data_IF_585584699737
#
_entry.id   IF_585584699737
#
_cell.length_a   1.000
_cell.length_b   1.000
_cell.length_c   1.000
_cell.angle_alpha   90.00
_cell.angle_beta   90.00
_cell.angle_gamma   90.00
#
_symmetry.space_group_name_H-M   'P 1'
#
loop_
_entity.id
_entity.type
_entity.pdbx_description
1 polymer ?
#
# COMPACT_ATOMS: atom_id res chain seq x y z
N UNK A 1 57.69 37.13 -106.16
CA UNK A 1 56.87 37.01 -104.95
C UNK A 1 57.33 36.38 -104.30
N UNK A 2 56.86 37.47 -102.74
CA UNK A 2 57.68 36.64 -101.64
C UNK A 2 57.52 34.79 -101.57
N UNK A 3 58.61 34.45 -100.89
CA UNK A 3 58.71 32.93 -100.01
C UNK A 3 58.21 33.35 -98.39
N UNK A 4 57.55 33.14 -97.94
CA UNK A 4 56.67 33.18 -96.44
C UNK A 4 56.22 31.32 -95.82
N UNK A 5 56.46 31.18 -94.43
CA UNK A 5 57.07 29.91 -94.54
C UNK A 5 56.81 28.23 -93.67
N UNK A 6 56.96 27.57 -94.71
CA UNK A 6 56.67 26.25 -93.92
C UNK A 6 57.37 25.54 -92.91
N UNK A 7 57.91 26.25 -92.44
CA UNK A 7 58.81 25.97 -90.65
C UNK A 7 57.90 26.22 -89.62
N UNK A 8 56.93 27.60 -90.23
CA UNK A 8 56.28 28.11 -88.96
C UNK A 8 54.59 27.26 -88.73
N UNK A 9 54.56 26.59 -89.83
CA UNK A 9 53.52 25.59 -90.15
C UNK A 9 53.62 24.40 -89.03
N UNK A 10 54.40 24.13 -88.98
CA UNK A 10 54.49 22.76 -88.68
C UNK A 10 55.03 23.18 -87.00
N UNK A 11 55.80 23.97 -87.00
CA UNK A 11 56.00 24.36 -85.24
C UNK A 11 54.45 24.96 -84.75
N UNK A 12 53.51 25.69 -85.61
CA UNK A 12 52.25 25.97 -85.02
C UNK A 12 51.33 24.56 -84.91
N UNK A 13 51.21 23.37 -85.64
CA UNK A 13 50.81 22.38 -85.47
C UNK A 13 51.41 21.41 -84.40
N UNK A 14 52.37 21.25 -83.99
CA UNK A 14 52.82 20.97 -82.92
C UNK A 14 52.89 21.33 -81.72
N UNK A 15 52.36 22.94 -81.34
CA UNK A 15 52.32 23.31 -80.53
C UNK A 15 51.14 23.53 -79.63
N UNK A 16 49.61 23.57 -81.11
CA UNK A 16 48.35 22.58 -81.17
C UNK A 16 48.24 22.14 -80.86
N UNK A 17 48.93 20.69 -81.45
CA UNK A 17 48.62 19.17 -80.59
C UNK A 17 48.99 19.29 -78.83
N UNK A 18 50.27 19.70 -78.88
CA UNK A 18 50.36 19.50 -77.57
C UNK A 18 49.00 20.23 -76.45
N UNK A 19 48.76 21.51 -76.58
CA UNK A 19 47.68 22.00 -76.23
C UNK A 19 46.80 21.29 -75.80
N UNK A 20 46.49 20.61 -77.02
CA UNK A 20 44.90 19.86 -77.08
C UNK A 20 45.22 18.22 -76.08
N UNK A 21 46.24 17.65 -75.98
CA UNK A 21 46.76 16.77 -74.90
C UNK A 21 46.65 17.21 -73.65
N UNK A 22 46.89 18.44 -73.34
CA UNK A 22 46.95 18.89 -71.83
C UNK A 22 45.71 19.59 -71.85
N UNK A 23 45.07 19.94 -72.39
CA UNK A 23 43.44 19.52 -72.03
C UNK A 23 42.74 18.67 -71.48
N UNK A 24 42.71 17.50 -72.68
CA UNK A 24 42.60 16.26 -71.95
C UNK A 24 42.60 15.74 -71.15
N UNK A 25 44.27 15.77 -70.52
CA UNK A 25 44.51 15.22 -69.42
C UNK A 25 43.89 16.19 -67.76
N UNK A 26 44.24 17.62 -68.39
CA UNK A 26 42.80 18.61 -67.09
C UNK A 26 41.58 17.72 -67.06
N UNK A 27 41.32 17.62 -68.39
CA UNK A 27 39.42 17.15 -68.08
C UNK A 27 39.21 15.73 -67.52
N UNK A 28 40.47 14.84 -67.94
CA UNK A 28 40.63 13.70 -67.24
C UNK A 28 40.84 13.63 -65.77
N UNK A 29 41.46 14.54 -65.06
CA UNK A 29 41.99 14.97 -63.75
C UNK A 29 40.89 15.77 -63.29
N UNK A 30 39.92 16.33 -64.02
CA UNK A 30 38.66 16.81 -62.99
C UNK A 30 37.75 16.00 -63.20
N UNK A 31 37.68 15.23 -64.20
CA UNK A 31 36.27 14.11 -63.71
C UNK A 31 36.50 13.12 -62.74
N UNK A 32 38.18 12.69 -62.70
CA UNK A 32 38.23 11.64 -61.54
C UNK A 32 37.85 12.24 -60.52
N UNK A 33 38.50 13.25 -59.97
CA UNK A 33 38.33 13.90 -58.51
C UNK A 33 36.51 14.28 -58.73
N UNK A 34 35.61 14.91 -59.55
CA UNK A 34 34.04 14.34 -59.26
C UNK A 34 33.55 13.53 -58.78
N UNK A 35 34.58 12.32 -59.52
CA UNK A 35 33.71 11.53 -59.41
C UNK A 35 34.02 10.20 -58.21
N UNK A 36 35.51 11.20 -57.46
CA UNK A 36 35.74 10.86 -56.33
C UNK A 36 35.18 11.25 -55.12
N UNK A 37 34.57 12.83 -55.23
CA UNK A 37 33.94 13.73 -54.75
C UNK A 37 32.28 12.87 -54.42
N UNK A 38 31.69 12.35 -55.53
CA UNK A 38 30.30 12.16 -55.60
C UNK A 38 30.35 10.41 -55.01
N UNK A 39 31.43 9.36 -55.36
CA UNK A 39 31.41 8.21 -54.29
C UNK A 39 31.45 8.81 -53.14
N UNK A 40 32.03 9.61 -52.49
CA UNK A 40 32.20 9.83 -50.61
C UNK A 40 30.89 10.65 -50.57
N UNK A 41 30.35 11.05 -50.93
CA UNK A 41 28.93 12.03 -50.73
C UNK A 41 27.81 10.48 -50.84
N UNK A 42 28.23 9.65 -52.08
CA UNK A 42 27.25 8.34 -51.48
C UNK A 42 27.40 7.48 -50.63
N UNK A 43 28.83 7.34 -49.76
CA UNK A 43 29.13 6.62 -49.14
C UNK A 43 28.86 6.86 -47.79
N UNK A 44 28.72 8.34 -47.61
CA UNK A 44 28.14 9.47 -46.65
C UNK A 44 26.88 9.17 -46.21
N UNK A 45 25.96 9.67 -47.44
CA UNK A 45 24.64 9.05 -46.97
C UNK A 45 24.07 8.10 -46.70
N UNK A 46 24.84 6.92 -47.37
CA UNK A 46 24.10 5.41 -47.17
C UNK A 46 24.35 5.05 -45.42
N UNK A 47 25.83 5.36 -45.29
CA UNK A 47 25.87 5.58 -43.62
C UNK A 47 25.15 6.22 -42.81
N UNK A 48 24.97 7.48 -43.09
CA UNK A 48 23.89 8.48 -42.54
C UNK A 48 22.20 7.71 -42.36
N UNK A 49 21.95 7.20 -43.20
CA UNK A 49 20.47 6.72 -43.90
C UNK A 49 20.58 5.18 -43.18
N UNK A 50 21.92 4.62 -42.55
CA UNK A 50 21.79 3.37 -41.78
C UNK A 50 21.77 4.14 -40.63
N UNK A 51 22.22 4.57 -40.04
CA UNK A 51 22.49 5.50 -38.22
C UNK A 51 21.18 5.90 -38.33
N UNK A 52 20.43 6.37 -38.73
CA UNK A 52 18.89 7.11 -39.13
C UNK A 52 18.25 6.20 -39.08
N UNK A 53 18.41 4.68 -39.29
CA UNK A 53 17.18 3.98 -39.35
C UNK A 53 17.17 3.31 -38.00
N UNK A 54 18.79 3.38 -37.64
CA UNK A 54 19.13 2.65 -36.08
C UNK A 54 18.49 3.16 -35.09
N UNK A 55 18.59 4.61 -35.35
CA UNK A 55 18.34 6.03 -34.30
C UNK A 55 16.52 5.60 -34.45
N UNK A 56 15.94 5.44 -35.67
CA UNK A 56 14.60 5.76 -36.06
C UNK A 56 14.25 4.23 -35.08
N UNK A 57 14.50 3.41 -35.26
CA UNK A 57 14.37 1.84 -34.42
C UNK A 57 14.68 1.80 -32.95
N UNK A 58 15.48 2.77 -32.41
CA UNK A 58 15.75 3.19 -30.50
C UNK A 58 15.14 3.87 -30.10
N UNK A 59 14.13 5.02 -31.20
CA UNK A 59 13.13 5.97 -30.62
C UNK A 59 11.81 4.74 -30.71
N UNK A 60 11.53 4.54 -31.39
CA UNK A 60 10.09 3.32 -31.57
C UNK A 60 10.21 2.84 -30.09
N UNK A 61 11.56 1.71 -30.13
CA UNK A 61 11.19 1.03 -28.44
C UNK A 61 11.23 2.22 -27.75
N UNK A 62 12.24 2.83 -27.45
CA UNK A 62 11.80 4.07 -26.19
C UNK A 62 10.35 4.50 -25.65
N UNK A 63 9.91 5.02 -27.09
CA UNK A 63 8.52 5.12 -27.62
C UNK A 63 7.44 4.32 -26.53
N UNK A 64 7.78 2.92 -26.99
CA UNK A 64 6.79 1.92 -26.45
C UNK A 64 7.35 1.56 -25.30
N UNK A 65 8.27 1.72 -24.32
CA UNK A 65 8.61 1.73 -23.41
C UNK A 65 8.05 2.81 -22.52
N UNK A 66 7.83 3.95 -22.98
CA UNK A 66 7.14 4.85 -22.76
C UNK A 66 5.32 4.85 -22.20
N UNK A 67 5.04 4.20 -23.05
CA UNK A 67 3.82 3.69 -23.08
C UNK A 67 3.50 2.73 -22.34
N UNK A 68 4.22 1.98 -21.76
CA UNK A 68 3.76 0.79 -21.12
C UNK A 68 4.64 1.06 -19.59
N UNK A 69 5.42 2.02 -19.65
CA UNK A 69 5.46 2.53 -18.11
C UNK A 69 4.09 4.27 -17.81
N UNK A 70 3.66 4.00 -18.78
CA UNK A 70 2.57 5.20 -18.88
C UNK A 70 1.38 4.27 -18.31
N UNK A 71 1.18 3.41 -18.62
CA UNK A 71 0.03 2.11 -18.29
C UNK A 71 0.21 1.91 -16.80
N UNK A 72 1.19 1.19 -16.56
CA UNK A 72 1.56 0.82 -15.22
C UNK A 72 1.52 2.34 -14.26
N UNK A 73 2.42 2.97 -14.43
CA UNK A 73 1.73 4.32 -13.67
C UNK A 73 0.24 4.26 -13.82
N UNK A 74 -0.39 4.75 -14.67
CA UNK A 74 -2.01 4.45 -14.42
C UNK A 74 -2.43 3.71 -13.45
N UNK A 75 -2.34 2.05 -13.73
CA UNK A 75 -2.51 0.88 -12.73
C UNK A 75 -2.12 1.45 -10.80
N UNK A 76 -0.95 1.50 -11.11
CA UNK A 76 -0.30 1.76 -9.89
C UNK A 76 -1.19 2.92 -8.92
N UNK A 77 -1.33 4.01 -9.88
CA UNK A 77 -2.25 5.30 -9.30
C UNK A 77 -3.67 4.48 -9.05
N UNK A 78 -4.34 3.80 -9.34
CA UNK A 78 -6.07 3.74 -9.50
C UNK A 78 -5.65 2.40 -8.06
N UNK A 79 -4.54 1.59 -8.05
CA UNK A 79 -4.24 0.80 -6.74
C UNK A 79 -4.15 2.02 -5.64
N UNK A 80 -3.50 3.10 -5.55
CA UNK A 80 -3.49 3.42 -4.24
C UNK A 80 -4.49 4.21 -3.81
N UNK A 81 -5.47 4.90 -4.91
CA UNK A 81 -6.83 5.42 -4.65
C UNK A 81 -7.69 4.01 -4.04
N UNK A 82 -7.78 2.81 -4.25
CA UNK A 82 -8.15 2.20 -3.94
C UNK A 82 -7.50 1.62 -2.63
N UNK A 83 -6.85 1.63 -1.98
CA UNK A 83 -6.44 1.02 -0.80
C UNK A 83 -6.03 2.64 0.04
N UNK A 84 -6.29 3.89 -0.38
CA UNK A 84 -6.76 5.08 0.49
C UNK A 84 -7.96 4.79 0.74
N UNK A 85 -8.90 4.65 -0.17
CA UNK A 85 -10.23 4.23 -0.07
C UNK A 85 -11.09 3.07 1.31
N UNK A 86 -9.76 2.15 1.21
CA UNK A 86 -9.84 0.92 2.17
C UNK A 86 -9.60 1.11 3.49
N UNK A 87 -8.50 1.80 3.47
CA UNK A 87 -7.74 2.04 4.52
C UNK A 87 -8.88 3.38 5.71
N UNK A 88 -9.16 4.65 4.90
CA UNK A 88 -10.45 4.93 5.69
C UNK A 88 -11.68 4.21 6.12
N UNK A 89 -11.84 3.26 5.38
CA UNK A 89 -13.15 2.48 6.03
C UNK A 89 -12.67 1.54 7.35
N UNK A 90 -11.26 0.65 6.98
CA UNK A 90 -11.19 0.10 8.00
C UNK A 90 -10.83 1.25 9.52
N UNK A 91 -10.53 2.56 9.29
CA UNK A 91 -9.93 3.41 10.22
C UNK A 91 -11.44 3.88 10.89
N UNK A 92 -12.25 4.08 9.89
CA UNK A 92 -14.16 4.33 10.66
C UNK A 92 -14.53 2.89 11.17
N UNK A 93 -14.46 1.49 10.47
CA UNK A 93 -14.94 0.82 11.33
C UNK A 93 -13.97 0.78 12.76
N UNK A 94 -12.76 0.95 12.79
CA UNK A 94 -11.99 0.58 14.05
C UNK A 94 -12.31 1.12 15.20
N UNK A 95 -12.59 2.91 14.83
CA UNK A 95 -13.12 3.93 15.30
C UNK A 95 -15.05 3.56 16.26
N UNK A 96 -15.74 2.85 15.20
CA UNK A 96 -17.30 2.30 15.43
C UNK A 96 -16.95 1.17 16.41
N UNK A 97 -15.91 0.24 16.54
CA UNK A 97 -15.73 -0.65 17.22
C UNK A 97 -15.21 -0.42 19.07
N UNK A 98 -13.97 0.65 18.82
CA UNK A 98 -13.64 1.18 20.05
C UNK A 98 -14.94 2.02 20.69
N UNK A 99 -15.70 2.89 20.01
CA UNK A 99 -16.88 3.27 20.58
C UNK A 99 -17.90 2.25 21.33
N UNK A 100 -18.38 1.02 20.60
CA UNK A 100 -19.27 -0.08 21.21
C UNK A 100 -18.16 -0.43 22.56
N UNK A 101 -17.06 -1.05 22.11
CA UNK A 101 -16.44 -1.46 23.47
C UNK A 101 -16.38 -0.46 24.37
N UNK A 102 -16.70 0.83 24.32
CA UNK A 102 -16.40 2.23 25.50
C UNK A 102 -17.84 1.68 25.87
N UNK A 103 -18.93 1.34 25.22
CA UNK A 103 -20.56 1.84 25.61
C UNK A 103 -20.45 0.51 26.50
N UNK A 104 -20.30 -1.01 25.59
CA UNK A 104 -20.25 -2.20 26.84
C UNK A 104 -19.92 -1.70 28.27
N UNK A 105 -18.44 -1.65 28.03
CA UNK A 105 -17.80 -1.31 29.12
C UNK A 105 -18.53 -0.90 30.47
N UNK A 106 -18.88 0.79 29.99
CA UNK A 106 -19.26 1.57 30.84
C UNK A 106 -20.83 0.77 31.20
N UNK A 107 -21.79 0.45 30.20
CA UNK A 107 -22.80 -0.61 30.85
C UNK A 107 -22.21 -1.75 32.04
N UNK A 108 -21.66 -2.47 31.28
CA UNK A 108 -21.40 -3.63 31.98
C UNK A 108 -20.89 -2.83 33.71
N UNK A 109 -19.96 -2.28 33.88
CA UNK A 109 -19.32 -1.38 35.07
C UNK A 109 -21.08 -1.10 35.73
N UNK A 110 -22.19 -0.61 35.53
CA UNK A 110 -23.06 0.20 35.81
C UNK A 110 -24.24 -0.70 36.32
N UNK A 111 -24.36 -2.22 35.45
CA UNK A 111 -25.09 -3.12 35.80
C UNK A 111 -25.07 -4.00 36.70
N UNK A 112 -23.28 -4.12 36.57
CA UNK A 112 -22.50 -4.87 37.82
C UNK A 112 -22.85 -4.09 39.06
N UNK A 113 -22.27 -2.87 39.21
CA UNK A 113 -22.89 -2.16 40.46
C UNK A 113 -24.53 -2.22 40.96
N UNK A 114 -24.90 -2.23 40.40
CA UNK A 114 -26.63 -2.17 40.71
C UNK A 114 -26.97 -3.91 40.50
N UNK A 115 -26.27 -4.17 40.36
CA UNK A 115 -26.40 -5.86 40.81
C UNK A 115 -25.77 -5.91 42.60
N UNK A 116 -24.76 -5.88 42.34
CA UNK A 116 -24.26 -6.17 43.68
C UNK A 116 -24.82 -4.98 44.61
N UNK A 117 -25.45 -4.02 44.41
CA UNK A 117 -26.37 -3.37 45.24
C UNK A 117 -27.68 -4.19 46.03
N UNK A 118 -28.56 -4.88 45.12
CA UNK A 118 -29.56 -5.62 45.04
C UNK A 118 -29.23 -6.94 45.94
N UNK A 119 -27.82 -7.25 45.43
CA UNK A 119 -27.38 -8.12 46.34
C UNK A 119 -27.47 -8.49 47.85
N UNK A 120 -26.77 -7.28 48.13
CA UNK A 120 -26.42 -6.96 49.34
C UNK A 120 -27.57 -6.68 50.08
N UNK A 121 -28.50 -5.61 49.44
CA UNK A 121 -30.05 -5.51 50.30
C UNK A 121 -30.67 -6.76 50.48
N UNK A 122 -30.64 -7.37 49.77
CA UNK A 122 -31.65 -8.62 50.01
C UNK A 122 -30.65 -9.85 51.23
N UNK A 123 -29.57 -9.92 51.21
CA UNK A 123 -28.70 -10.47 51.78
C UNK A 123 -28.92 -9.84 53.12
N UNK A 124 -28.79 -8.61 53.61
CA UNK A 124 -29.14 -7.73 55.14
C UNK A 124 -30.62 -8.45 55.46
N UNK A 125 -31.31 -7.91 54.44
CA UNK A 125 -32.96 -8.74 54.94
C UNK A 125 -33.02 -10.40 55.13
N UNK A 126 -32.37 -11.00 54.42
CA UNK A 126 -32.57 -12.33 55.04
C UNK A 126 -31.65 -12.63 56.49
N UNK A 127 -30.42 -11.64 56.75
CA UNK A 127 -29.99 -11.56 58.16
C UNK A 127 -30.68 -12.03 59.13
N UNK A 128 -31.36 -10.48 58.59
CA UNK A 128 -32.18 -9.84 59.99
C UNK A 128 -33.40 -11.23 60.01
N UNK A 129 -34.15 -11.64 59.32
CA UNK A 129 -35.27 -12.78 59.37
C UNK A 129 -34.63 -13.59 59.73
N UNK A 130 -33.16 -14.53 60.00
CA UNK A 130 -32.63 -15.03 60.23
C UNK A 130 -32.63 -14.82 61.80
N UNK A 131 -32.29 -13.46 61.75
CA UNK A 131 -31.83 -13.16 63.45
C UNK A 131 -33.07 -13.42 64.41
N UNK A 132 -34.51 -12.38 63.55
CA UNK A 132 -35.42 -12.68 64.41
C UNK A 132 -36.14 -14.19 64.84
N UNK A 133 -36.20 -14.92 63.67
CA UNK A 133 -36.54 -16.01 63.82
C UNK A 133 -35.72 -17.13 64.30
N UNK A 134 -34.52 -16.77 64.65
CA UNK A 134 -33.70 -16.85 66.13
C UNK A 134 -34.20 -16.87 67.61
N UNK A 135 -34.33 -15.51 67.29
CA UNK A 135 -35.07 -15.08 68.55
C UNK A 135 -36.47 -15.22 69.23
N UNK A 136 -37.66 -15.59 67.62
CA UNK A 136 -38.83 -16.46 68.10
C UNK A 136 -38.58 -17.73 68.71
N UNK A 137 -37.58 -18.50 68.00
CA UNK A 137 -37.38 -19.91 68.54
C UNK A 137 -37.01 -19.99 69.99
N UNK A 138 -36.00 -19.45 70.14
CA UNK A 138 -35.56 -19.31 71.76
C UNK A 138 -36.54 -18.88 72.46
N UNK A 139 -37.55 -17.87 72.02
CA UNK A 139 -38.91 -17.30 73.10
C UNK A 139 -40.02 -18.58 73.22
N UNK A 140 -39.84 -18.76 71.84
CA UNK A 140 -40.87 -20.27 72.01
C UNK A 140 -40.71 -21.34 73.21
N UNK A 141 -39.30 -21.73 73.09
CA UNK A 141 -38.63 -22.67 73.71
C UNK A 141 -38.19 -22.66 75.25
N UNK A 142 -38.12 -21.26 75.62
CA UNK A 142 -38.21 -20.68 76.89
C UNK A 142 -39.95 -20.99 77.34
N UNK A 143 -40.67 -20.48 76.50
CA UNK A 143 -42.64 -20.07 76.65
C UNK A 143 -42.64 -22.41 76.93
N UNK A 144 -42.59 -22.94 76.20
CA UNK A 144 -42.86 -24.37 76.20
C UNK A 144 -41.85 -24.97 77.46
N UNK A 145 -40.53 -24.48 77.89
CA UNK A 145 -40.13 -25.05 78.97
C UNK A 145 -41.07 -24.94 80.47
N UNK A 146 -41.68 -23.21 80.23
CA UNK A 146 -42.51 -22.56 81.62
C UNK A 146 -43.51 -23.86 82.08
N UNK A 147 -44.03 -24.43 80.78
CA UNK A 147 -45.32 -25.79 81.01
C UNK A 147 -44.66 -26.70 80.92
N UNK A 148 -43.32 -27.53 80.48
CA UNK A 148 -43.25 -28.79 80.29
C UNK A 148 -42.99 -29.25 82.04
N UNK A 149 -43.51 -30.26 82.51
CA UNK A 149 -43.01 -30.89 83.54
C UNK A 149 -41.52 -31.56 83.47
N UNK A 150 -40.73 -30.76 84.47
CA UNK A 150 -38.99 -31.33 84.84
C UNK A 150 -38.70 -32.35 85.20
N UNK A 151 -40.01 -33.10 85.45
CA UNK A 151 -39.62 -34.01 86.85
C UNK A 151 -39.20 -35.16 85.59
N UNK A 152 -39.84 -35.09 84.59
CA UNK A 152 -39.41 -36.20 83.28
C UNK A 152 -37.84 -35.81 82.92
N UNK A 153 -36.94 -36.95 82.82
CA UNK A 153 -35.68 -36.52 82.51
C UNK A 153 -35.43 -36.92 81.05
N UNK A 154 -36.08 -36.56 80.13
CA UNK A 154 -36.27 -36.40 78.38
C UNK A 154 -36.87 -34.40 78.49
N UNK A 155 -37.72 -34.41 79.25
CA UNK A 155 -37.80 -32.35 79.01
C UNK A 155 -37.22 -31.86 80.25
N UNK A 156 -36.47 -32.55 81.00
CA UNK A 156 -35.24 -31.35 81.57
C UNK A 156 -33.85 -31.72 80.72
N UNK A 157 -33.80 -32.73 79.99
CA UNK A 157 -32.43 -32.65 78.79
C UNK A 157 -32.86 -31.41 77.63
N UNK A 158 -33.91 -31.32 77.52
CA UNK A 158 -34.65 -30.45 76.47
C UNK A 158 -34.36 -28.95 76.72
N UNK A 159 -34.92 -28.95 78.20
CA UNK A 159 -34.57 -27.64 78.66
C UNK A 159 -33.59 -26.93 78.89
N UNK A 160 -32.25 -27.72 79.47
CA UNK A 160 -31.39 -27.47 80.09
C UNK A 160 -30.06 -26.84 78.50
N UNK A 161 -30.62 -26.64 77.37
CA UNK A 161 -29.73 -26.68 76.24
C UNK A 161 -30.63 -25.57 76.07
N UNK A 162 -31.67 -25.01 76.08
CA UNK A 162 -32.22 -23.81 76.01
C UNK A 162 -31.74 -22.26 76.84
N UNK A 163 -30.95 -22.88 78.44
CA UNK A 163 -30.46 -21.84 79.31
C UNK A 163 -29.07 -21.64 79.23
N UNK A 164 -28.07 -22.89 78.72
CA UNK A 164 -27.46 -22.74 78.14
C UNK A 164 -26.53 -22.15 76.47
N UNK A 165 -27.43 -21.69 76.00
CA UNK A 165 -26.98 -20.60 75.07
C UNK A 165 -27.15 -19.29 75.25
N UNK A 166 -27.18 -18.93 76.33
CA UNK A 166 -27.16 -17.30 76.73
C UNK A 166 -25.90 -16.41 76.20
#
# INVERSE_FOLDING_TARGET
>A
MRNIPTRNRERRNKVSGHAHVGVMVAMIVYTVQQEMKLRNSRTRMLENSAQIKQKEEAIAEVKKKIGELKSTLTTVNTKINELKTEKAGVDKLTGEFDKSLQTCNSEKKLGIAEAITKLKEAKRKVEKDIQGLKQQILDRDKAICAFVDTTKEEARKLCAISEALK
#
